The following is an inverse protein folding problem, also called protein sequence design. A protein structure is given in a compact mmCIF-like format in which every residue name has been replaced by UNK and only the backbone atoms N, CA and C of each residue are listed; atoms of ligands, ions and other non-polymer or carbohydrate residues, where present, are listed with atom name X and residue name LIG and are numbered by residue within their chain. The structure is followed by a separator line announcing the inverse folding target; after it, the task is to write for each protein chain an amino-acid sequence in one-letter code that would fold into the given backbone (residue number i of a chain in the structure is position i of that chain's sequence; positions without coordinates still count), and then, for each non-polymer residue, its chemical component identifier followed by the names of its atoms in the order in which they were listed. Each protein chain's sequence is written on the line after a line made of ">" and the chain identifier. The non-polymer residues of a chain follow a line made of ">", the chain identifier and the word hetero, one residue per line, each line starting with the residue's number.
data_IF_874698322104
#
_entry.id   IF_874698322104
#
_cell.length_a   1.000
_cell.length_b   1.000
_cell.length_c   1.000
_cell.angle_alpha   90.00
_cell.angle_beta   90.00
_cell.angle_gamma   90.00
#
_symmetry.space_group_name_H-M   'P 1'
#
loop_
_entity.id
_entity.type
_entity.pdbx_description
1 polymer ?
#
# COMPACT_ATOMS: atom_id res chain seq x y z
N UNK A 1 14.68 -0.77 -20.04
CA UNK A 1 14.08 -1.38 -18.72
C UNK A 1 13.59 0.01 -18.20
N UNK A 2 12.02 -0.57 -18.10
CA UNK A 2 10.93 0.63 -17.54
C UNK A 2 10.75 1.19 -16.25
N UNK A 3 11.72 2.42 -16.74
CA UNK A 3 11.87 3.36 -15.32
C UNK A 3 10.69 4.14 -15.02
N UNK A 4 9.34 3.53 -15.71
CA UNK A 4 8.06 4.19 -14.99
C UNK A 4 7.77 3.37 -13.67
N UNK A 5 7.19 4.52 -12.74
CA UNK A 5 7.27 4.39 -11.43
C UNK A 5 8.09 4.31 -10.35
N UNK A 6 9.50 4.48 -10.93
CA UNK A 6 10.75 5.18 -9.92
C UNK A 6 10.80 5.97 -8.91
N UNK A 7 11.11 5.73 -7.99
CA UNK A 7 10.94 7.38 -7.08
C UNK A 7 11.83 7.00 -6.16
N UNK A 8 13.49 8.02 -6.17
CA UNK A 8 14.09 8.49 -5.39
C UNK A 8 13.67 8.39 -4.03
N UNK A 9 15.21 8.82 -3.34
CA UNK A 9 14.78 9.55 -2.41
C UNK A 9 13.66 10.95 -1.72
N UNK A 10 14.31 11.79 -2.49
CA UNK A 10 13.69 13.05 -2.51
C UNK A 10 12.33 12.98 -3.47
N UNK A 11 11.66 12.18 -4.05
CA UNK A 11 10.77 12.16 -4.75
C UNK A 11 9.46 12.07 -4.00
N UNK A 12 8.51 12.64 -4.00
CA UNK A 12 6.78 12.40 -3.64
C UNK A 12 5.77 11.94 -4.46
N UNK A 13 5.12 11.23 -3.78
CA UNK A 13 4.42 9.98 -4.69
C UNK A 13 3.18 9.67 -3.98
N UNK A 14 1.97 10.02 -4.63
CA UNK A 14 0.72 9.65 -4.36
C UNK A 14 0.40 8.12 -4.74
N UNK A 15 -0.15 6.94 -4.59
CA UNK A 15 -0.73 5.82 -4.61
C UNK A 15 -2.32 6.04 -4.35
N UNK A 16 -3.29 6.03 -5.05
CA UNK A 16 -4.38 5.84 -5.07
C UNK A 16 -5.66 4.64 -5.84
N UNK A 17 -6.07 3.91 -5.57
CA UNK A 17 -7.06 3.04 -5.26
C UNK A 17 -8.54 3.42 -5.38
N UNK A 18 -9.28 2.67 -6.46
CA UNK A 18 -10.85 2.14 -5.46
C UNK A 18 -10.95 0.62 -5.44
N UNK A 19 -11.38 0.26 -4.43
CA UNK A 19 -11.53 -1.29 -4.14
C UNK A 19 -12.96 -1.46 -3.73
N UNK A 20 -13.68 -2.93 -3.93
CA UNK A 20 -14.60 -3.20 -3.22
C UNK A 20 -14.61 -4.61 -2.74
N UNK A 21 -14.75 -5.17 -1.90
CA UNK A 21 -14.60 -6.28 -1.17
C UNK A 21 -15.04 -6.80 -0.03
N UNK A 22 -15.82 -7.87 0.22
CA UNK A 22 -16.48 -8.51 0.91
C UNK A 22 -15.82 -9.90 1.87
N UNK A 23 -14.58 -10.02 1.23
CA UNK A 23 -13.61 -11.04 1.60
C UNK A 23 -13.09 -10.86 2.89
N UNK A 24 -12.99 -11.89 3.74
CA UNK A 24 -12.58 -12.31 5.30
C UNK A 24 -11.01 -12.96 5.06
N UNK A 25 -10.32 -11.85 5.17
CA UNK A 25 -8.59 -12.61 5.50
C UNK A 25 -8.44 -12.68 6.87
N UNK A 26 -8.27 -14.13 7.17
CA UNK A 26 -7.97 -14.20 8.75
C UNK A 26 -6.45 -14.28 8.98
N UNK A 27 -5.28 -14.56 8.07
CA UNK A 27 -4.20 -15.16 8.34
C UNK A 27 -3.61 -14.68 6.73
N UNK A 28 -3.86 -14.26 5.88
CA UNK A 28 -3.18 -14.08 4.26
C UNK A 28 -3.29 -12.37 4.00
N UNK A 29 -2.46 -11.71 3.66
CA UNK A 29 -2.44 -10.18 3.69
C UNK A 29 -3.53 -10.36 2.26
N UNK A 30 -3.83 -9.41 1.26
CA UNK A 30 -4.41 -9.28 0.30
C UNK A 30 -3.83 -8.10 -0.01
N UNK A 31 -3.20 -8.07 -1.05
CA UNK A 31 -2.50 -7.50 -2.06
C UNK A 31 -3.26 -6.21 -3.01
N UNK A 32 -3.58 -4.99 -2.76
CA UNK A 32 -4.29 -4.12 -3.53
C UNK A 32 -3.07 -3.64 -4.96
N UNK A 33 -1.75 -3.23 -4.27
CA UNK A 33 -0.91 -2.82 -5.47
C UNK A 33 0.57 -2.96 -4.37
N UNK A 34 1.49 -3.44 -5.27
CA UNK A 34 2.92 -3.60 -4.96
C UNK A 34 4.16 -3.61 -5.89
N UNK A 35 4.37 -2.78 -5.63
CA UNK A 35 6.22 -2.60 -5.94
C UNK A 35 7.36 -3.17 -4.69
N UNK A 36 7.95 -4.09 -4.86
CA UNK A 36 8.61 -5.23 -3.47
C UNK A 36 10.11 -5.61 -4.46
N UNK A 37 11.02 -5.54 -3.23
CA UNK A 37 12.11 -6.54 -3.36
C UNK A 37 12.18 -6.80 -2.32
N UNK A 38 12.36 -7.96 -1.69
CA UNK A 38 12.54 -8.67 -0.61
C UNK A 38 14.17 -8.21 -0.10
N UNK A 39 14.17 -8.52 1.26
CA UNK A 39 15.21 -7.73 2.06
C UNK A 39 15.87 -6.37 2.22
N UNK A 40 15.16 -5.63 0.98
CA UNK A 40 15.65 -4.08 0.85
C UNK A 40 14.50 -3.19 0.87
N UNK A 41 14.87 -1.63 1.00
CA UNK A 41 14.23 -0.87 1.30
C UNK A 41 13.44 -0.46 0.29
N UNK A 42 13.51 -0.89 -0.85
CA UNK A 42 12.87 -0.44 -2.57
C UNK A 42 11.47 -0.90 -2.26
N UNK A 43 10.84 -0.69 -1.56
CA UNK A 43 9.62 -1.33 -1.61
C UNK A 43 8.18 -0.46 -1.34
N UNK A 44 7.40 -0.21 -1.78
CA UNK A 44 6.07 0.19 -1.82
C UNK A 44 4.89 -0.87 -1.89
N UNK A 45 3.90 -1.46 -0.67
CA UNK A 45 2.48 -1.70 -1.49
C UNK A 45 1.36 -1.03 -0.67
N UNK A 46 0.20 -1.04 -1.03
CA UNK A 46 -0.95 -1.55 -0.16
C UNK A 46 -1.64 -2.94 -0.43
N UNK A 47 -1.86 -3.12 0.72
CA UNK A 47 -2.85 -4.58 1.07
C UNK A 47 -3.83 -4.28 2.15
N UNK A 48 -4.69 -5.37 2.37
CA UNK A 48 -5.45 -5.80 3.70
C UNK A 48 -5.19 -7.01 4.69
N UNK A 49 -4.10 -6.77 5.13
CA UNK A 49 -3.86 -7.82 6.44
C UNK A 49 -4.65 -8.51 6.67
N UNK A 50 -4.85 -9.57 6.37
CA UNK A 50 -5.62 -10.74 7.05
C UNK A 50 -5.43 -11.12 8.74
N UNK A 51 -3.97 -10.76 9.43
CA UNK A 51 -3.26 -11.14 10.61
C UNK A 51 -4.35 -10.02 11.93
N UNK A 52 -2.86 -9.21 12.44
CA UNK A 52 -3.67 -8.06 12.66
C UNK A 52 -3.92 -7.23 12.53
N UNK A 53 -4.95 -6.14 13.02
CA UNK A 53 -5.46 -6.03 11.97
C UNK A 53 -6.24 -5.96 10.83
N UNK A 54 -6.96 -7.36 10.79
CA UNK A 54 -7.66 -7.70 9.73
C UNK A 54 -8.45 -6.69 9.34
N UNK A 55 -8.62 -6.92 7.78
CA UNK A 55 -9.64 -6.15 6.83
C UNK A 55 -9.53 -4.63 7.08
N UNK A 56 -8.04 -3.87 7.61
CA UNK A 56 -8.13 -2.61 7.56
C UNK A 56 -7.02 -2.23 6.46
N UNK A 57 -6.90 -0.94 5.52
CA UNK A 57 -6.02 -1.14 4.70
C UNK A 57 -4.82 -0.96 5.46
N UNK A 58 -3.85 -0.92 4.78
CA UNK A 58 -2.33 -0.38 4.92
C UNK A 58 -1.72 -0.13 3.90
N UNK A 59 -0.41 0.85 4.46
CA UNK A 59 0.51 0.89 3.22
C UNK A 59 1.34 0.73 3.98
N UNK A 60 2.42 -0.07 3.26
CA UNK A 60 3.95 -0.35 3.80
C UNK A 60 4.86 0.86 2.72
N UNK A 61 5.83 1.23 3.64
CA UNK A 61 6.93 1.63 2.67
C UNK A 61 8.26 1.73 3.45
N UNK A 62 9.06 1.49 2.46
CA UNK A 62 10.52 1.29 2.76
C UNK A 62 10.91 -0.10 3.41
N UNK A 63 11.89 -0.01 4.21
CA UNK A 63 11.75 -1.05 5.09
C UNK A 63 11.03 -1.25 6.06
N UNK A 64 10.74 -2.52 5.86
CA UNK A 64 9.82 -3.45 6.97
C UNK A 64 8.97 -2.86 7.99
N UNK A 65 9.51 -2.40 8.60
CA UNK A 65 9.18 -1.45 10.13
C UNK A 65 8.14 -0.15 10.06
N UNK A 66 8.30 0.39 8.57
CA UNK A 66 7.26 1.54 8.81
C UNK A 66 5.46 1.14 7.71
N UNK A 67 4.49 1.26 8.68
CA UNK A 67 3.63 0.89 7.95
C UNK A 67 2.48 1.58 9.17
N UNK A 68 1.53 2.18 7.75
CA UNK A 68 0.20 3.28 8.18
C UNK A 68 -0.88 2.03 8.27
N UNK A 69 -1.92 2.16 9.18
CA UNK A 69 -3.37 1.14 8.96
C UNK A 69 -4.34 2.15 9.22
N UNK A 70 -5.69 2.20 8.97
CA UNK A 70 -6.59 2.76 8.64
C UNK A 70 -7.06 1.61 9.86
N UNK A 71 -7.49 2.45 11.05
CA UNK A 71 -8.40 1.63 12.38
C UNK A 71 -9.77 1.08 11.66
N UNK A 72 -10.53 1.55 10.70
CA UNK A 72 -11.91 0.90 9.86
C UNK A 72 -11.35 -0.19 8.92
N UNK A 73 -12.31 -0.99 9.06
CA UNK A 73 -12.43 -2.12 8.04
C UNK A 73 -13.10 -1.77 7.01
N UNK A 74 -12.45 -1.98 5.09
CA UNK A 74 -13.09 -1.66 4.19
C UNK A 74 -13.90 -3.06 3.61
N UNK A 75 -13.79 -4.16 4.04
CA UNK A 75 -14.65 -5.52 3.96
C UNK A 75 -16.30 -5.27 3.92
N UNK A 76 -16.96 -4.49 3.69
CA UNK A 76 -18.24 -4.10 4.14
C UNK A 76 -19.23 -4.26 2.45
N UNK A 77 -18.84 -4.52 1.47
CA UNK A 77 -19.40 -4.49 0.26
C UNK A 77 -19.16 -3.27 -0.84
N UNK A 78 -19.38 -2.07 -0.17
CA UNK A 78 -19.38 -0.84 -0.53
C UNK A 78 -17.75 -0.64 -1.44
N UNK A 79 -17.91 0.23 -2.40
CA UNK A 79 -16.98 0.49 -2.55
C UNK A 79 -16.02 1.93 -1.72
N UNK A 80 -14.74 1.54 -1.85
CA UNK A 80 -14.16 2.30 -0.93
C UNK A 80 -12.07 3.16 -1.62
N UNK A 81 -12.08 4.52 -1.73
CA UNK A 81 -10.82 5.03 -2.30
C UNK A 81 -9.95 4.80 -1.16
N UNK A 82 -8.80 4.74 -1.60
CA UNK A 82 -8.05 4.50 -0.47
C UNK A 82 -6.70 5.75 -1.76
N UNK A 83 -6.06 6.03 -0.74
CA UNK A 83 -5.06 6.88 -1.06
C UNK A 83 -3.67 7.11 -0.06
N UNK A 84 -2.38 6.52 -0.53
CA UNK A 84 -1.14 6.46 -0.37
C UNK A 84 -0.23 7.76 -0.53
N UNK A 85 0.01 8.51 0.89
CA UNK A 85 0.82 9.34 0.10
C UNK A 85 2.16 9.71 0.65
N UNK A 86 3.64 9.67 -0.18
CA UNK A 86 4.64 10.33 0.33
C UNK A 86 5.01 11.82 0.26
N UNK A 87 4.80 12.58 0.71
CA UNK A 87 4.80 14.19 0.98
C UNK A 87 6.61 14.62 1.38
N UNK A 88 7.39 14.83 0.51
CA UNK A 88 8.48 15.05 0.64
C UNK A 88 8.71 16.67 1.33
N UNK A 89 8.02 17.70 0.84
CA UNK A 89 7.83 18.67 1.44
C UNK A 89 7.30 18.86 2.87
N UNK A 90 6.68 17.93 3.04
CA UNK A 90 6.46 17.84 4.61
C UNK A 90 7.08 17.06 5.47
N UNK A 91 7.36 16.10 5.01
CA UNK A 91 8.23 14.87 4.94
C UNK A 91 7.34 14.03 6.10
N UNK A 92 6.16 13.38 5.29
CA UNK A 92 5.25 13.18 6.15
C UNK A 92 4.85 11.75 5.34
N UNK A 93 4.66 10.48 5.51
CA UNK A 93 3.60 9.46 5.20
C UNK A 93 2.73 9.14 5.61
N UNK A 94 0.87 9.72 4.49
CA UNK A 94 -0.25 9.18 4.61
C UNK A 94 -1.23 8.52 4.55
N UNK A 95 -1.88 8.44 5.19
CA UNK A 95 -2.78 7.25 4.37
C UNK A 95 -4.40 7.97 4.65
N UNK A 96 -4.96 8.06 3.58
CA UNK A 96 -6.34 8.33 3.24
C UNK A 96 -7.66 7.39 3.09
N UNK A 97 -8.30 6.85 3.43
CA UNK A 97 -9.45 6.06 2.96
C UNK A 97 -10.65 6.77 2.83
N UNK A 98 -11.57 6.95 1.76
CA UNK A 98 -12.55 7.75 1.28
C UNK A 98 -12.57 8.72 1.53
N UNK A 99 -11.05 9.75 1.48
CA UNK A 99 -11.06 10.94 1.42
C UNK A 99 -10.40 11.47 3.36
N UNK A 100 -10.90 10.51 4.11
CA UNK A 100 -10.43 11.08 5.66
C UNK A 100 -8.88 10.48 5.82
N UNK A 101 -7.75 11.37 6.29
CA UNK A 101 -6.87 11.29 7.02
C UNK A 101 -7.08 10.11 7.94
N UNK A 102 -6.71 9.09 7.89
CA UNK A 102 -6.57 8.27 9.22
C UNK A 102 -5.24 7.35 9.90
N UNK A 103 -4.06 7.82 8.92
CA UNK A 103 -3.05 7.43 9.70
C UNK A 103 -1.95 8.28 9.07
N UNK A 104 -0.68 8.42 10.00
CA UNK A 104 0.73 9.49 9.27
C UNK A 104 1.78 9.09 9.82
N UNK A 105 3.11 9.10 9.63
CA UNK A 105 4.19 9.13 10.26
C UNK A 105 4.88 10.48 10.01
N UNK A 106 5.38 11.25 10.99
CA UNK A 106 5.70 12.51 10.64
C UNK A 106 7.59 11.39 10.74
N UNK A 107 8.20 12.47 10.05
CA UNK A 107 9.70 12.37 9.90
C UNK A 107 10.16 10.90 9.24
N UNK A 108 11.12 11.22 8.45
CA UNK A 108 12.24 9.78 8.05
C UNK A 108 11.63 8.86 6.78
N UNK A 109 11.42 9.82 6.14
CA UNK A 109 11.14 9.11 4.93
C UNK A 109 12.13 9.44 3.43
N UNK A 110 13.33 9.34 3.66
CA UNK A 110 14.48 9.26 3.19
C UNK A 110 14.58 8.00 2.05
N UNK A 111 13.63 6.78 2.70
CA UNK A 111 13.97 5.79 1.66
C UNK A 111 14.01 5.86 0.01
N UNK A 112 15.00 5.13 -0.70
CA UNK A 112 15.00 5.50 -2.06
C UNK A 112 14.25 4.09 -2.45
N UNK A 113 13.24 4.04 -3.27
CA UNK A 113 12.65 3.02 -3.58
C UNK A 113 12.95 2.85 -5.25
N UNK A 114 13.84 3.00 -6.31
CA UNK A 114 13.87 2.58 -7.17
C UNK A 114 14.48 1.33 -7.21
N UNK A 115 13.89 0.61 -8.19
CA UNK A 115 14.21 -1.07 -8.46
C UNK A 115 13.51 -1.50 -9.83
N UNK A 116 14.22 -2.33 -10.38
CA UNK A 116 14.13 -3.00 -11.59
C UNK A 116 12.62 -3.95 -11.30
N UNK A 117 12.09 -3.92 -10.48
CA UNK A 117 10.66 -5.21 -10.38
C UNK A 117 9.60 -4.26 -11.06
N UNK A 118 8.80 -5.77 -11.00
CA UNK A 118 7.57 -4.66 -11.91
C UNK A 118 6.35 -4.44 -10.85
N UNK A 119 5.67 -3.45 -11.48
CA UNK A 119 4.58 -3.18 -10.27
C UNK A 119 3.87 -4.33 -10.55
N UNK A 120 2.59 -4.62 -9.45
CA UNK A 120 1.99 -5.73 -9.61
C UNK A 120 0.48 -5.34 -9.38
N UNK A 121 -0.59 -5.70 -9.39
CA UNK A 121 -2.13 -5.53 -8.89
C UNK A 121 -2.88 -6.30 -8.61
N UNK A 122 -3.48 -6.34 -7.71
CA UNK A 122 -4.47 -7.59 -6.92
C UNK A 122 -3.21 -8.71 -6.75
N UNK A 123 -2.13 -8.68 -6.02
CA UNK A 123 -1.10 -9.82 -6.02
C UNK A 123 0.28 -9.21 -5.91
N UNK A 124 1.61 -9.99 -5.45
CA UNK A 124 2.79 -9.53 -5.19
C UNK A 124 3.82 -10.55 -5.90
N UNK A 125 4.69 -10.34 -6.09
CA UNK A 125 5.80 -11.55 -6.58
C UNK A 125 6.45 -12.69 -6.21
N UNK A 126 5.79 -12.68 -4.37
CA UNK A 126 6.14 -13.39 -3.70
C UNK A 126 5.12 -14.69 -2.90
N UNK A 127 3.99 -14.46 -3.32
CA UNK A 127 2.73 -15.51 -2.45
C UNK A 127 1.98 -15.13 -3.29
N UNK A 128 1.53 -16.22 -3.92
CA UNK A 128 0.30 -16.93 -4.16
C UNK A 128 -0.85 -16.81 -3.73
N UNK A 129 -0.87 -17.05 -2.33
CA UNK A 129 -1.96 -16.90 -1.50
C UNK A 129 -2.07 -15.42 -1.20
N UNK A 130 -1.28 -14.28 -1.25
CA UNK A 130 -1.93 -12.62 -0.84
C UNK A 130 -2.35 -12.06 -2.34
N UNK A 131 -3.47 -12.91 -2.76
CA UNK A 131 -4.15 -12.30 -3.96
C UNK A 131 -5.11 -11.76 -3.49
N UNK A 132 -5.49 -10.22 -4.32
CA UNK A 132 -6.79 -9.30 -3.54
C UNK A 132 -8.04 -10.04 -4.26
N UNK A 133 -9.11 -10.69 -2.96
CA UNK A 133 -10.68 -10.84 -3.72
C UNK A 133 -11.78 -10.00 -3.56
N UNK A 134 -12.09 -9.11 -4.57
CA UNK A 134 -12.59 -8.11 -5.00
C UNK A 134 -12.68 -7.52 -6.01
N UNK A 135 -13.12 -6.18 -6.26
CA UNK A 135 -12.97 -5.41 -6.91
C UNK A 135 -12.04 -4.56 -7.34
N UNK A 136 -11.41 -4.29 -8.52
CA UNK A 136 -10.27 -3.07 -8.23
C UNK A 136 -10.97 -2.11 -9.42
N UNK A 137 -10.55 -0.54 -9.22
CA UNK A 137 -10.73 0.28 -9.66
C UNK A 137 -10.03 1.45 -9.68
N UNK A 138 -10.01 2.49 -11.18
CA UNK A 138 -9.33 3.80 -10.86
C UNK A 138 -7.97 3.63 -10.02
N UNK A 139 -7.14 3.13 -10.39
CA UNK A 139 -5.53 2.91 -9.97
C UNK A 139 -4.60 3.59 -11.15
#
# INVERSE_FOLDING_TARGET
>A
MDAALNFGATDSLTLEVRIQTSAEKANVSSVILSKRVVGLSQTYYIDIPGGAMPNMPSFFFGRITRKLFAPTKVNDSYWHHIACVRNKETNRLLLYVDGYLLDKVDKDISEDLTNTKSLFIGTHLFSMSDVFDGEIDEV
#
